data_IF_368052939306
#
_entry.id   IF_368052939306
#
_cell.length_a   1.000
_cell.length_b   1.000
_cell.length_c   1.000
_cell.angle_alpha   90.00
_cell.angle_beta   90.00
_cell.angle_gamma   90.00
#
_symmetry.space_group_name_H-M   'P 1'
#
loop_
_entity.id
_entity.type
_entity.pdbx_description
1 polymer ?
#
# COMPACT_ATOMS: atom_id res chain seq x y z
N UNK A 1 -11.10 -9.29 -57.95
CA UNK A 1 -12.13 -8.57 -56.68
C UNK A 1 -11.42 -9.86 -55.36
N UNK A 2 -10.53 -9.73 -54.47
CA UNK A 2 -10.40 -10.47 -53.95
C UNK A 2 -11.08 -10.65 -52.47
N UNK A 3 -11.98 -11.32 -51.85
CA UNK A 3 -12.59 -11.69 -50.96
C UNK A 3 -12.03 -11.87 -49.58
N UNK A 4 -11.46 -11.22 -48.65
CA UNK A 4 -10.57 -11.86 -47.57
C UNK A 4 -11.81 -12.45 -46.60
N UNK A 5 -11.16 -13.91 -46.60
CA UNK A 5 -12.49 -14.86 -45.82
C UNK A 5 -12.82 -14.33 -44.53
N UNK A 6 -13.42 -14.07 -43.98
CA UNK A 6 -14.28 -13.83 -42.85
C UNK A 6 -13.68 -14.05 -41.47
N UNK A 7 -13.57 -15.38 -41.58
CA UNK A 7 -12.27 -16.14 -40.45
C UNK A 7 -10.95 -15.25 -40.18
N UNK A 8 -10.39 -14.65 -41.02
CA UNK A 8 -9.16 -14.01 -40.50
C UNK A 8 -9.03 -12.60 -40.03
N UNK A 9 -10.19 -12.24 -40.12
CA UNK A 9 -10.77 -10.89 -39.28
C UNK A 9 -11.40 -10.91 -37.98
N UNK A 10 -11.90 -12.39 -37.70
CA UNK A 10 -12.40 -12.71 -36.33
C UNK A 10 -11.28 -12.98 -35.58
N UNK A 11 -9.93 -13.73 -36.27
CA UNK A 11 -8.60 -14.31 -35.64
C UNK A 11 -8.28 -13.17 -35.03
N UNK A 12 -8.23 -12.05 -36.02
CA UNK A 12 -7.39 -10.93 -35.81
C UNK A 12 -8.09 -9.54 -34.55
N UNK A 13 -8.81 -10.04 -34.56
CA UNK A 13 -9.99 -9.45 -33.01
C UNK A 13 -9.50 -9.69 -31.88
N UNK A 14 -9.71 -11.41 -31.66
CA UNK A 14 -9.17 -11.87 -30.72
C UNK A 14 -7.49 -11.91 -30.20
N UNK A 15 -6.90 -10.85 -30.80
CA UNK A 15 -5.56 -10.60 -30.43
C UNK A 15 -5.81 -9.39 -29.64
N UNK A 16 -6.45 -8.50 -29.94
CA UNK A 16 -6.68 -7.37 -29.19
C UNK A 16 -7.37 -7.06 -27.64
N UNK A 17 -7.28 -8.08 -27.02
CA UNK A 17 -7.64 -8.12 -25.71
C UNK A 17 -6.55 -7.15 -24.85
N UNK A 18 -6.72 -6.05 -23.93
CA UNK A 18 -6.35 -5.29 -23.33
C UNK A 18 -5.17 -5.59 -22.77
N UNK A 19 -4.12 -5.54 -22.78
CA UNK A 19 -2.66 -5.57 -22.55
C UNK A 19 -2.58 -4.76 -21.54
N UNK A 20 -3.71 -3.94 -20.97
CA UNK A 20 -3.63 -2.75 -19.85
C UNK A 20 -4.11 -3.58 -18.32
N UNK A 21 -3.33 -4.88 -17.81
CA UNK A 21 -3.64 -5.10 -17.03
C UNK A 21 -2.24 -5.22 -16.35
N UNK A 22 -1.32 -4.72 -17.03
CA UNK A 22 0.21 -5.43 -16.14
C UNK A 22 1.13 -3.65 -16.55
N UNK A 23 0.37 -3.05 -15.50
CA UNK A 23 1.69 -2.14 -15.23
C UNK A 23 0.82 -1.15 -14.31
N UNK A 24 0.67 -0.92 -12.95
CA UNK A 24 1.91 -0.45 -12.08
C UNK A 24 2.13 -0.87 -11.07
N UNK A 25 2.48 -2.34 -11.13
CA UNK A 25 3.17 -2.93 -9.55
C UNK A 25 4.75 -2.06 -9.58
N UNK A 26 4.52 -1.07 -8.67
CA UNK A 26 5.77 -0.29 -7.99
C UNK A 26 6.32 0.78 -8.24
N UNK A 27 4.89 2.12 -8.62
CA UNK A 27 4.88 3.56 -8.78
C UNK A 27 4.81 3.50 -7.18
N UNK A 28 5.37 3.70 -6.08
CA UNK A 28 5.06 4.40 -5.13
C UNK A 28 4.47 5.47 -5.21
N UNK A 29 3.05 6.00 -4.25
CA UNK A 29 2.51 7.08 -5.00
C UNK A 29 3.53 8.06 -4.77
N UNK A 30 3.30 8.94 -6.11
CA UNK A 30 4.40 10.08 -6.20
C UNK A 30 4.36 11.11 -5.07
N UNK A 31 4.92 11.55 -4.47
CA UNK A 31 4.06 12.81 -3.39
C UNK A 31 4.09 12.05 -1.69
N UNK A 32 3.75 10.53 -1.43
CA UNK A 32 3.38 9.94 -0.04
C UNK A 32 4.43 10.26 0.34
N UNK A 33 4.68 10.59 1.72
CA UNK A 33 5.89 10.08 3.01
C UNK A 33 5.20 9.97 4.02
N UNK A 34 5.47 8.97 4.64
CA UNK A 34 5.65 8.27 5.61
C UNK A 34 6.24 7.79 6.40
N UNK A 35 6.53 8.35 7.57
CA UNK A 35 7.31 8.52 8.79
C UNK A 35 6.80 7.30 10.40
N UNK A 36 7.89 7.01 10.73
CA UNK A 36 7.70 6.23 12.34
C UNK A 36 7.72 8.07 13.33
N UNK A 37 7.28 7.60 14.36
CA UNK A 37 7.37 8.65 14.84
C UNK A 37 7.18 8.38 16.54
N UNK A 38 6.34 6.91 16.44
CA UNK A 38 6.82 6.37 17.83
C UNK A 38 6.48 4.93 17.60
N UNK A 39 6.65 4.13 18.56
CA UNK A 39 6.54 2.86 19.06
C UNK A 39 6.59 1.80 20.65
N UNK A 40 5.58 2.55 20.70
CA UNK A 40 5.99 1.30 22.23
C UNK A 40 5.56 -0.23 22.58
N UNK A 41 6.85 -0.67 22.93
CA UNK A 41 6.14 -2.31 23.29
C UNK A 41 5.64 -2.97 24.34
N UNK A 42 4.42 -3.57 24.41
CA UNK A 42 3.86 -3.75 25.40
C UNK A 42 3.71 -5.77 24.92
N UNK A 43 4.71 -6.64 25.59
CA UNK A 43 4.98 -8.15 25.41
C UNK A 43 5.31 -8.09 24.15
N UNK A 44 4.26 -8.89 23.13
CA UNK A 44 4.15 -9.59 22.03
C UNK A 44 3.74 -8.03 21.01
N UNK A 45 2.53 -6.90 21.76
CA UNK A 45 2.26 -6.11 20.92
C UNK A 45 2.91 -4.85 20.99
N UNK A 46 2.83 -4.40 19.90
CA UNK A 46 3.77 -2.79 19.32
C UNK A 46 2.07 -1.65 19.29
N UNK A 47 2.17 -0.52 19.69
CA UNK A 47 1.73 0.56 19.52
C UNK A 47 2.89 1.40 18.26
N UNK A 48 2.08 1.66 17.02
CA UNK A 48 2.98 2.04 16.51
C UNK A 48 2.45 3.60 15.49
N UNK A 49 2.95 4.87 15.91
CA UNK A 49 2.44 5.82 15.17
C UNK A 49 3.34 6.62 14.64
N UNK A 50 2.63 6.83 13.29
CA UNK A 50 2.61 6.75 12.18
C UNK A 50 2.33 8.40 11.90
N UNK A 51 3.20 9.07 11.07
CA UNK A 51 2.87 10.64 10.42
C UNK A 51 2.35 10.18 8.86
N UNK A 52 1.63 10.38 8.19
CA UNK A 52 1.26 10.13 6.81
C UNK A 52 0.98 11.56 5.95
N UNK A 53 1.71 11.81 4.94
CA UNK A 53 1.27 13.10 3.96
C UNK A 53 1.31 12.96 3.00
N UNK A 54 0.61 13.53 2.15
CA UNK A 54 0.24 13.20 1.12
C UNK A 54 0.18 14.50 0.47
N UNK A 55 1.75 15.22 -0.24
CA UNK A 55 2.67 15.77 -0.97
C UNK A 55 2.13 15.90 -2.60
N UNK A 56 1.70 14.80 -2.75
CA UNK A 56 0.69 14.64 -4.06
C UNK A 56 -0.38 15.76 -4.60
N UNK A 57 -1.21 16.22 -5.74
CA UNK A 57 -1.88 16.85 -6.15
C UNK A 57 -3.87 16.09 -6.07
N UNK A 58 -3.39 14.87 -5.93
CA UNK A 58 -4.55 13.64 -5.48
C UNK A 58 -4.89 13.15 -4.51
N UNK A 59 -6.09 12.99 -3.76
CA UNK A 59 -6.20 12.63 -2.30
C UNK A 59 -6.10 10.65 -2.62
N UNK A 60 -5.16 10.17 -1.41
CA UNK A 60 -4.90 8.89 -1.50
C UNK A 60 -5.87 8.45 -0.40
N UNK A 61 -6.16 7.40 -0.70
CA UNK A 61 -7.08 6.08 -0.14
C UNK A 61 -6.48 4.94 0.70
N UNK A 62 -6.21 5.24 1.92
CA UNK A 62 -5.14 4.32 2.70
C UNK A 62 -6.41 3.04 2.76
N UNK A 63 -5.98 1.97 2.28
CA UNK A 63 -6.75 0.65 2.14
C UNK A 63 -6.07 0.29 3.43
N UNK A 64 -4.81 0.10 4.04
CA UNK A 64 -4.39 -0.43 5.27
C UNK A 64 -3.02 -1.22 5.41
N UNK A 65 -2.45 -1.72 6.27
CA UNK A 65 -1.29 -2.10 6.20
C UNK A 65 -0.96 -3.60 6.80
N UNK A 66 0.10 -4.02 6.08
CA UNK A 66 0.55 -5.39 6.07
C UNK A 66 2.33 -5.77 6.55
N UNK A 67 1.74 -6.56 7.19
CA UNK A 67 3.75 -6.81 7.48
C UNK A 67 3.78 -8.85 7.07
N UNK A 68 4.92 -9.52 7.36
CA UNK A 68 4.89 -10.90 7.77
C UNK A 68 4.59 -11.35 8.95
N UNK A 69 4.85 -10.29 9.89
CA UNK A 69 5.01 -10.54 11.38
C UNK A 69 3.48 -10.73 12.29
N UNK A 70 2.72 -10.42 12.00
CA UNK A 70 1.39 -10.97 12.21
C UNK A 70 0.47 -10.35 11.96
N UNK A 71 -0.61 -9.80 13.00
CA UNK A 71 -2.08 -9.11 12.89
C UNK A 71 -1.69 -7.75 13.03
N UNK A 72 -1.82 -7.05 11.88
CA UNK A 72 -2.25 -5.58 11.92
C UNK A 72 -3.39 -5.09 12.51
N UNK A 73 -3.30 -4.37 13.22
CA UNK A 73 -4.88 -3.59 13.61
C UNK A 73 -5.31 -2.07 13.93
N UNK A 74 -5.84 -1.76 12.81
CA UNK A 74 -5.75 -0.42 12.47
C UNK A 74 -6.60 0.64 13.52
N UNK A 75 -6.59 1.31 14.65
CA UNK A 75 -7.60 1.60 15.53
C UNK A 75 -8.52 2.61 14.69
N UNK A 76 -8.05 3.44 13.82
CA UNK A 76 -9.25 4.41 12.64
C UNK A 76 -9.74 3.27 11.68
N UNK A 77 -10.34 3.27 11.25
CA UNK A 77 -10.84 2.72 9.92
C UNK A 77 -10.46 3.46 8.80
N UNK A 78 -10.68 2.64 7.39
CA UNK A 78 -10.60 3.58 6.05
C UNK A 78 -10.46 4.83 6.06
N UNK A 79 -9.37 5.61 5.56
CA UNK A 79 -8.76 6.53 5.26
C UNK A 79 -8.48 7.73 3.85
N UNK A 80 -9.28 8.62 4.30
CA UNK A 80 -8.88 9.40 2.42
C UNK A 80 -8.10 10.52 3.18
N UNK A 81 -6.72 10.64 2.79
CA UNK A 81 -5.69 11.38 2.31
C UNK A 81 -5.70 12.47 1.41
N UNK A 82 -6.83 13.66 1.88
CA UNK A 82 -6.52 14.94 0.42
C UNK A 82 -5.37 15.49 0.31
N UNK A 83 -4.82 16.12 -0.69
CA UNK A 83 -3.80 16.65 -1.52
C UNK A 83 -3.36 17.67 -0.50
N UNK A 84 -1.93 17.64 0.30
CA UNK A 84 -1.13 18.33 0.97
C UNK A 84 -1.82 18.01 2.18
N UNK A 85 -2.41 16.81 2.56
CA UNK A 85 -3.29 16.58 3.98
C UNK A 85 -1.75 15.93 4.49
N UNK A 86 -1.79 16.33 6.07
CA UNK A 86 -0.95 15.70 6.97
C UNK A 86 -1.57 14.67 8.08
N UNK A 87 -1.47 13.52 8.07
CA UNK A 87 -2.40 12.72 9.20
C UNK A 87 -1.36 12.14 9.70
N UNK A 88 -1.89 11.94 12.43
CA UNK A 88 -0.97 11.24 12.67
C UNK A 88 -2.35 9.95 12.67
N UNK A 89 -1.78 8.54 12.81
CA UNK A 89 -2.03 7.29 12.99
C UNK A 89 -1.96 6.66 13.90
N UNK A 90 -2.44 5.73 14.18
CA UNK A 90 -1.65 4.99 15.50
C UNK A 90 -2.64 3.64 14.81
N UNK A 91 -1.75 2.39 14.77
CA UNK A 91 -1.71 0.81 14.93
C UNK A 91 -1.39 -0.29 15.75
N UNK A 92 -2.06 -1.00 15.78
CA UNK A 92 -1.59 -2.17 17.19
C UNK A 92 -0.99 -3.49 15.98
N UNK A 93 0.01 -3.85 16.37
CA UNK A 93 0.40 -5.19 15.72
C UNK A 93 0.82 -6.02 16.31
N UNK A 94 0.28 -6.98 16.37
CA UNK A 94 0.21 -8.15 17.40
C UNK A 94 0.99 -9.41 16.56
N UNK A 95 2.29 -9.17 17.35
CA UNK A 95 3.82 -10.08 16.65
C UNK A 95 3.30 -11.61 17.56
N UNK A 96 3.67 -12.63 16.13
CA UNK A 96 3.67 -14.03 16.32
C UNK A 96 4.67 -14.58 16.24
N UNK A 97 5.52 -14.55 17.01
CA UNK A 97 6.67 -15.51 17.11
C UNK A 97 7.59 -14.50 18.22
N UNK A 98 9.16 -14.17 17.99
CA UNK A 98 9.97 -13.32 18.03
C UNK A 98 9.90 -12.26 17.88
N UNK A 99 9.68 -10.70 18.63
CA UNK A 99 10.01 -9.47 18.47
C UNK A 99 10.90 -9.53 17.63
N UNK A 100 11.17 -9.26 16.23
CA UNK A 100 12.34 -8.52 15.86
C UNK A 100 12.63 -7.24 16.16
N UNK A 101 14.04 -6.65 15.94
CA UNK A 101 14.65 -5.34 16.41
C UNK A 101 14.17 -4.41 15.46
N UNK A 102 13.86 -4.94 14.02
CA UNK A 102 13.74 -3.93 13.06
C UNK A 102 12.72 -4.66 12.01
N UNK A 103 11.89 -4.21 11.20
CA UNK A 103 10.94 -4.79 10.35
C UNK A 103 10.49 -3.66 9.30
N UNK A 104 9.65 -4.23 8.24
CA UNK A 104 8.63 -3.65 7.52
C UNK A 104 7.36 -3.39 7.50
N UNK A 105 6.63 -2.21 7.64
CA UNK A 105 5.15 -2.07 7.69
C UNK A 105 4.92 -1.80 6.16
N UNK A 106 4.17 -2.31 5.22
CA UNK A 106 3.56 -2.08 4.04
C UNK A 106 2.17 -1.05 4.41
N UNK A 107 2.21 0.06 4.12
CA UNK A 107 0.53 0.93 3.60
C UNK A 107 0.54 0.76 1.86
N UNK A 108 -0.90 0.44 2.23
CA UNK A 108 -1.31 0.09 0.97
C UNK A 108 -2.73 1.25 0.25
N UNK A 109 -2.27 1.84 -0.54
CA UNK A 109 -3.05 2.97 -1.29
C UNK A 109 -3.67 2.00 -2.46
N UNK A 110 -3.80 1.24 -2.42
CA UNK A 110 -4.97 0.85 -3.55
C UNK A 110 -4.14 0.64 -5.51
N UNK A 111 -4.82 1.49 -5.86
CA UNK A 111 -4.23 1.88 -7.54
C UNK A 111 -3.13 2.86 -7.39
N UNK A 112 -3.07 3.66 -6.21
CA UNK A 112 -1.77 4.69 -6.13
C UNK A 112 -0.64 3.72 -5.76
N UNK A 113 -0.26 2.37 -5.22
CA UNK A 113 0.43 1.77 -5.20
C UNK A 113 1.03 1.07 -3.63
N UNK A 114 1.96 1.21 -3.40
CA UNK A 114 2.19 1.04 -1.85
C UNK A 114 3.64 1.47 -0.95
N UNK A 115 3.23 2.06 -0.04
CA UNK A 115 4.71 2.48 0.76
C UNK A 115 5.13 1.83 1.87
N UNK A 116 6.57 1.42 1.76
CA UNK A 116 7.50 0.77 2.81
C UNK A 116 7.49 1.98 4.21
N UNK A 117 7.25 1.55 5.10
CA UNK A 117 7.52 2.13 6.54
C UNK A 117 8.55 1.08 7.21
N UNK A 118 9.82 1.53 7.35
CA UNK A 118 10.67 0.79 8.27
C UNK A 118 10.78 1.05 9.85
N UNK A 119 10.19 0.37 10.84
CA UNK A 119 9.77 0.36 12.04
C UNK A 119 10.99 -0.24 12.84
N UNK A 120 11.51 0.43 14.19
CA UNK A 120 12.52 0.09 14.73
C UNK A 120 11.47 -0.46 15.97
N UNK A 121 12.13 -1.65 16.81
CA UNK A 121 11.18 -1.78 18.29
C UNK A 121 12.40 -1.30 19.53
N UNK A 122 13.52 -0.34 18.90
CA UNK A 122 14.02 -0.11 20.16
C UNK A 122 13.94 1.51 21.07
N UNK A 123 13.52 1.14 21.76
CA UNK A 123 13.94 1.47 23.17
C UNK A 123 13.30 0.89 23.97
#
# INVERSE_FOLDING_TARGET
MRRIPLALLTSLLLSLAPLWAMAHLGHGAPGLALDLERVDRKGNTLTIELRLENAGEEPLLLQGFSTDLGEVIILSGDRVLDAGEVEKMTLSLVVKGEMPGIFTLIADFGEAGAGPVLVFTGA
#
